data_IF_545426955589
#
_entry.id   IF_545426955589
#
_cell.length_a   1.000
_cell.length_b   1.000
_cell.length_c   1.000
_cell.angle_alpha   90.00
_cell.angle_beta   90.00
_cell.angle_gamma   90.00
#
_symmetry.space_group_name_H-M   'P 1'
#
loop_
_entity.id
_entity.type
_entity.pdbx_description
1 polymer ?
#
# COMPACT_ATOMS: atom_id res chain seq x y z
N UNK A 1 -3.74 4.64 -6.53
CA UNK A 1 -4.88 5.74 -6.94
C UNK A 1 -4.63 5.56 -8.55
N UNK A 2 -6.05 6.04 -8.76
CA UNK A 2 -5.69 6.38 -10.45
C UNK A 2 -5.20 7.85 -10.25
N UNK A 3 -4.51 8.13 -11.30
CA UNK A 3 -3.57 9.19 -11.99
C UNK A 3 -4.01 9.81 -13.35
N UNK A 4 -3.93 11.29 -13.76
CA UNK A 4 -4.51 11.56 -14.82
C UNK A 4 -3.18 11.75 -15.91
N UNK A 5 -2.93 11.23 -17.20
CA UNK A 5 -1.71 11.05 -17.53
C UNK A 5 -2.48 12.20 -19.04
N UNK A 6 -1.67 13.29 -18.86
CA UNK A 6 -2.39 14.38 -19.82
C UNK A 6 -1.55 14.64 -21.16
N UNK A 7 -0.48 13.45 -21.66
CA UNK A 7 -0.26 13.29 -22.92
C UNK A 7 -0.97 12.18 -23.73
N UNK A 8 -1.87 11.21 -22.66
CA UNK A 8 -2.42 10.46 -23.46
C UNK A 8 -3.95 11.09 -23.23
N UNK A 9 -4.44 11.11 -22.47
CA UNK A 9 -5.68 11.71 -21.84
C UNK A 9 -6.30 10.74 -21.64
N UNK A 10 -5.50 9.69 -20.94
CA UNK A 10 -6.26 8.50 -20.09
C UNK A 10 -6.16 8.52 -18.83
N UNK A 11 -6.80 8.04 -18.17
CA UNK A 11 -6.28 7.29 -16.26
C UNK A 11 -5.37 6.47 -16.51
N UNK A 12 -4.22 6.23 -15.30
CA UNK A 12 -3.96 5.42 -15.36
C UNK A 12 -3.61 4.80 -13.98
N UNK A 13 -3.04 3.75 -13.66
CA UNK A 13 -3.12 3.41 -12.33
C UNK A 13 -2.50 2.09 -12.10
N UNK A 14 -2.17 1.43 -11.09
CA UNK A 14 -1.11 0.28 -10.74
C UNK A 14 -2.13 -0.52 -11.02
N UNK A 15 -1.18 -1.83 -12.18
CA UNK A 15 -1.99 -3.04 -12.47
C UNK A 15 -0.99 -3.87 -12.09
N UNK A 16 -0.43 -3.83 -11.19
CA UNK A 16 0.05 -5.18 -10.36
C UNK A 16 1.57 -5.72 -10.94
N UNK A 17 2.16 -4.89 -11.90
CA UNK A 17 3.46 -5.30 -12.78
C UNK A 17 2.75 -6.21 -13.60
N UNK A 18 1.39 -6.42 -14.01
CA UNK A 18 0.89 -7.87 -14.67
C UNK A 18 2.16 -8.41 -15.70
N UNK A 19 2.54 -7.69 -16.40
CA UNK A 19 3.86 -8.35 -17.23
C UNK A 19 5.13 -8.77 -16.59
N UNK A 20 5.66 -8.36 -15.96
CA UNK A 20 6.33 -9.67 -14.70
C UNK A 20 5.79 -10.38 -14.18
N UNK A 21 4.82 -10.40 -13.66
CA UNK A 21 4.15 -11.91 -13.37
C UNK A 21 4.27 -12.82 -14.08
N UNK A 22 3.50 -12.42 -15.30
CA UNK A 22 3.15 -13.35 -16.41
C UNK A 22 4.65 -13.55 -16.93
N UNK A 23 5.80 -13.51 -16.53
CA UNK A 23 7.33 -13.42 -16.60
C UNK A 23 7.80 -14.29 -15.73
N UNK A 24 7.49 -15.04 -14.46
CA UNK A 24 6.99 -15.26 -13.65
C UNK A 24 7.74 -14.76 -12.14
N UNK A 25 8.30 -13.33 -12.82
CA UNK A 25 9.05 -12.16 -11.94
C UNK A 25 8.24 -11.34 -10.66
N UNK A 26 8.68 -11.16 -9.62
CA UNK A 26 8.12 -10.15 -8.51
C UNK A 26 7.79 -8.66 -9.54
N UNK A 27 6.81 -8.53 -8.78
CA UNK A 27 6.79 -6.97 -8.81
C UNK A 27 7.34 -6.03 -8.24
N UNK A 28 8.00 -5.12 -9.55
CA UNK A 28 9.24 -3.69 -9.33
C UNK A 28 9.10 -3.54 -7.72
N UNK A 29 8.08 -2.60 -7.14
CA UNK A 29 8.24 -2.74 -5.60
C UNK A 29 8.18 -3.82 -4.98
N UNK A 30 8.01 -4.45 -5.22
CA UNK A 30 8.72 -6.19 -4.00
C UNK A 30 10.17 -6.48 -4.21
N UNK A 31 10.38 -6.41 -5.47
CA UNK A 31 11.54 -6.81 -5.95
C UNK A 31 13.20 -5.89 -5.41
N UNK A 32 12.10 -4.44 -5.81
CA UNK A 32 13.12 -3.63 -5.51
C UNK A 32 13.51 -2.59 -4.30
N UNK A 33 12.40 -3.55 -3.23
CA UNK A 33 12.52 -3.06 -1.42
C UNK A 33 13.95 -4.02 -1.06
N UNK A 34 14.99 -2.38 -0.59
CA UNK A 34 15.97 -3.19 -0.03
C UNK A 34 16.36 -3.55 1.27
N UNK A 35 15.05 -3.98 2.02
CA UNK A 35 14.27 -3.81 3.55
C UNK A 35 13.65 -5.38 3.36
N UNK A 36 13.48 -5.67 2.35
CA UNK A 36 12.51 -6.73 2.01
C UNK A 36 10.98 -6.69 3.52
N UNK A 37 10.67 -5.11 3.02
CA UNK A 37 9.19 -5.27 3.99
C UNK A 37 7.84 -5.15 3.11
N UNK A 38 8.00 -5.36 1.95
CA UNK A 38 7.24 -5.42 0.67
C UNK A 38 7.06 -7.04 0.33
N UNK A 39 5.95 -7.93 0.52
CA UNK A 39 5.89 -8.84 -0.06
C UNK A 39 4.57 -8.53 -1.23
N UNK A 40 4.62 -10.59 -1.53
CA UNK A 40 3.71 -10.39 -2.85
C UNK A 40 3.39 -11.46 -2.96
N UNK A 41 2.24 -12.01 -3.00
CA UNK A 41 1.66 -13.54 -2.83
C UNK A 41 0.15 -13.61 -2.78
N UNK A 42 -0.42 -14.74 -2.36
CA UNK A 42 -1.79 -15.14 -2.19
C UNK A 42 -2.20 -14.35 -0.72
N UNK A 43 -3.49 -13.82 -0.98
CA UNK A 43 -4.41 -13.55 0.14
C UNK A 43 -4.20 -13.78 1.41
N UNK A 44 -5.06 -15.42 1.38
CA UNK A 44 -5.11 -16.04 2.66
C UNK A 44 -3.77 -16.44 3.21
N UNK A 45 -2.87 -16.94 2.31
CA UNK A 45 -1.59 -17.32 2.93
C UNK A 45 -0.67 -15.84 3.79
N UNK A 46 -1.04 -14.74 2.93
CA UNK A 46 -0.23 -13.58 3.74
C UNK A 46 -0.93 -13.47 5.15
N UNK A 47 -2.11 -13.62 5.31
CA UNK A 47 -2.84 -13.44 6.45
C UNK A 47 -2.77 -14.39 7.26
N UNK A 48 -2.39 -15.54 7.01
CA UNK A 48 -1.95 -16.73 8.01
C UNK A 48 -0.54 -16.27 8.53
N UNK A 49 0.49 -15.83 7.82
CA UNK A 49 1.56 -15.48 8.00
C UNK A 49 1.59 -14.48 8.97
N UNK A 50 0.96 -12.97 8.50
CA UNK A 50 1.47 -11.84 9.06
C UNK A 50 0.38 -11.40 10.07
N UNK A 51 -1.36 -12.64 10.41
CA UNK A 51 -2.08 -11.80 11.16
C UNK A 51 -2.78 -11.25 10.32
N UNK A 52 -4.17 -10.54 11.35
CA UNK A 52 -5.43 -10.26 10.47
C UNK A 52 -4.43 -7.97 10.50
N UNK A 53 -4.85 -7.83 9.25
CA UNK A 53 -4.52 -6.60 9.11
C UNK A 53 -4.62 -5.27 9.46
N UNK A 54 -3.78 -4.48 10.05
CA UNK A 54 -3.62 -3.00 11.17
C UNK A 54 -4.47 -2.40 10.31
N UNK A 55 -5.80 -1.56 10.33
CA UNK A 55 -6.50 -0.61 9.79
C UNK A 55 -5.25 0.48 10.29
N UNK A 56 -4.51 1.32 9.54
CA UNK A 56 -3.24 2.41 9.58
C UNK A 56 -4.12 3.27 9.45
N UNK A 57 -3.92 4.60 9.98
CA UNK A 57 -4.17 5.73 9.58
C UNK A 57 -2.86 6.44 8.66
N UNK A 58 -3.84 6.91 7.67
CA UNK A 58 -4.79 7.87 7.45
C UNK A 58 -6.22 6.91 6.42
N UNK A 59 -5.83 5.61 6.23
CA UNK A 59 -6.55 4.90 5.32
C UNK A 59 -8.00 4.24 6.13
N UNK A 60 -8.91 4.70 5.09
CA UNK A 60 -10.43 4.07 5.52
C UNK A 60 -10.72 2.56 6.01
N UNK A 61 -11.89 2.53 6.27
CA UNK A 61 -12.47 1.07 6.66
C UNK A 61 -12.29 0.44 5.75
N UNK A 62 -11.67 -0.72 5.35
CA UNK A 62 -11.46 -1.61 4.98
C UNK A 62 -12.98 -2.33 4.27
N UNK A 63 -13.76 -2.39 5.35
CA UNK A 63 -15.35 -2.78 4.76
C UNK A 63 -16.21 -1.86 3.57
N UNK A 64 -15.25 -0.78 3.16
CA UNK A 64 -15.72 -0.43 2.01
C UNK A 64 -15.49 -0.80 0.45
N UNK A 65 -14.29 -1.39 0.81
CA UNK A 65 -14.00 -1.84 -0.71
C UNK A 65 -13.23 -3.51 -0.41
N UNK A 66 -13.27 -3.76 0.59
CA UNK A 66 -12.62 -5.40 0.91
C UNK A 66 -11.23 -5.20 0.22
N UNK A 67 -10.12 -4.24 0.53
CA UNK A 67 -9.20 -4.71 -0.36
C UNK A 67 -8.29 -5.55 -0.22
N UNK A 68 -7.28 -6.06 -1.36
CA UNK A 68 -6.42 -7.44 -0.86
C UNK A 68 -5.25 -7.04 -1.06
N UNK A 69 -5.27 -5.97 0.65
CA UNK A 69 -3.88 -5.29 1.18
C UNK A 69 -3.37 -5.63 2.25
N UNK A 70 -2.63 -6.48 2.87
CA UNK A 70 -2.07 -6.27 4.02
C UNK A 70 -0.93 -5.27 4.96
N UNK A 71 -1.12 -5.33 6.11
CA UNK A 71 -0.61 -4.38 6.81
C UNK A 71 -0.34 -4.82 7.99
N UNK A 72 1.19 -4.28 8.39
CA UNK A 72 2.23 -4.91 9.86
C UNK A 72 1.87 -3.83 10.41
N UNK A 73 1.36 -3.59 11.81
CA UNK A 73 1.45 -2.15 11.95
C UNK A 73 2.72 -2.17 12.50
N UNK A 74 3.39 -0.81 13.29
CA UNK A 74 4.60 -1.00 13.77
C UNK A 74 4.23 -1.56 15.44
N UNK A 75 5.10 -2.12 16.28
CA UNK A 75 5.22 -2.41 17.27
C UNK A 75 4.59 -1.80 18.66
N UNK A 76 4.39 -0.36 18.36
CA UNK A 76 4.25 0.54 19.26
C UNK A 76 2.52 1.04 19.46
N UNK A 77 1.47 0.19 18.08
CA UNK A 77 0.88 0.79 17.87
C UNK A 77 -0.43 1.40 18.98
N UNK A 78 -0.70 2.49 18.85
CA UNK A 78 -1.78 2.80 19.57
C UNK A 78 -2.96 2.94 18.48
N UNK A 79 -4.26 2.48 18.18
CA UNK A 79 -5.14 2.69 17.38
C UNK A 79 -5.07 3.73 16.74
N UNK A 80 -4.85 4.21 15.31
CA UNK A 80 -5.07 5.27 14.74
C UNK A 80 -6.09 6.15 15.25
N UNK A 81 -5.53 7.50 15.39
CA UNK A 81 -6.46 8.71 15.75
C UNK A 81 -6.22 9.53 14.82
N UNK A 82 -7.48 9.54 14.00
CA UNK A 82 -7.14 10.22 12.51
C UNK A 82 -7.41 11.57 13.12
N UNK A 83 -7.24 12.16 14.31
CA UNK A 83 -7.51 13.95 14.72
C UNK A 83 -6.55 14.39 15.59
N UNK A 84 -5.19 12.85 15.70
CA UNK A 84 -4.24 13.67 17.07
C UNK A 84 -2.75 13.65 15.56
N UNK A 85 -3.11 13.07 14.73
CA UNK A 85 -1.44 13.27 13.48
C UNK A 85 -1.19 14.55 14.26
N UNK A 86 0.05 14.42 13.87
CA UNK A 86 1.11 15.88 13.86
C UNK A 86 1.77 15.83 12.43
N UNK A 87 1.80 16.54 11.70
CA UNK A 87 2.71 16.59 10.14
C UNK A 87 4.30 16.60 10.63
N UNK A 88 5.20 15.82 10.81
CA UNK A 88 6.60 15.35 11.19
C UNK A 88 7.46 15.95 10.08
N UNK A 89 6.97 15.82 8.91
CA UNK A 89 7.59 16.10 7.61
C UNK A 89 6.68 17.51 6.89
N UNK A 90 7.39 18.91 7.41
CA UNK A 90 6.15 20.14 6.52
C UNK A 90 6.58 19.71 4.99
N UNK A 91 7.97 19.82 4.23
CA UNK A 91 8.47 19.67 3.31
C UNK A 91 7.79 18.64 2.56
N UNK A 92 7.29 17.44 2.54
CA UNK A 92 6.60 16.04 2.23
C UNK A 92 4.81 16.82 1.73
N UNK A 93 4.82 17.57 2.64
CA UNK A 93 3.37 17.83 2.64
C UNK A 93 2.88 19.70 2.06
N UNK A 94 4.12 19.84 1.55
CA UNK A 94 3.82 20.76 0.66
C UNK A 94 2.84 21.12 -0.65
N UNK A 95 1.78 21.78 -0.37
CA UNK A 95 0.64 21.62 -1.40
C UNK A 95 1.65 22.89 -2.63
N UNK A 96 2.05 21.75 -3.47
CA UNK A 96 2.73 22.66 -4.69
C UNK A 96 1.23 22.35 -6.10
#
# INVERSE_FOLDING_TARGET
APQFDYTNGIMTKCDFCQSQIQEGREPCCVEACPTHALLFGDYDELIALHGKKGIIAPLPSPEITCPNLVIVPPKQDKLPDYNKGLIQNPEEVKDE
#
